data_IF_728162245512
#
_entry.id   IF_728162245512
#
_cell.length_a   1.000
_cell.length_b   1.000
_cell.length_c   1.000
_cell.angle_alpha   90.00
_cell.angle_beta   90.00
_cell.angle_gamma   90.00
#
_symmetry.space_group_name_H-M   'P 1'
#
loop_
_entity.id
_entity.type
_entity.pdbx_description
1 polymer ?
#
# COMPACT_ATOMS: atom_id res chain seq x y z
N UNK A 1 -20.39 3.20 9.85
CA UNK A 1 -18.87 3.46 10.47
C UNK A 1 -18.34 2.88 9.33
N UNK A 2 -17.06 3.09 8.47
CA UNK A 2 -16.37 2.65 8.02
C UNK A 2 -15.09 2.16 8.88
N UNK A 3 -15.24 1.26 9.14
CA UNK A 3 -14.22 0.61 10.23
C UNK A 3 -13.46 -0.38 9.23
N UNK A 4 -12.46 -0.92 10.20
CA UNK A 4 -11.88 -1.86 9.32
C UNK A 4 -12.94 -2.90 10.22
N UNK A 5 -13.46 -3.53 9.35
CA UNK A 5 -14.51 -4.49 9.87
C UNK A 5 -13.54 -5.66 10.71
N UNK A 6 -14.52 -6.01 12.15
CA UNK A 6 -14.03 -7.70 12.64
C UNK A 6 -13.73 -8.32 11.74
N UNK A 7 -14.21 -8.72 10.65
CA UNK A 7 -14.17 -9.38 9.55
C UNK A 7 -12.55 -9.50 8.53
N UNK A 8 -12.47 -7.72 8.50
CA UNK A 8 -11.17 -8.00 7.79
C UNK A 8 -10.14 -7.97 9.32
N UNK A 9 -10.74 -7.68 10.23
CA UNK A 9 -9.21 -8.07 11.23
C UNK A 9 -8.71 -9.71 11.07
N UNK A 10 -10.08 -10.25 11.43
CA UNK A 10 -10.09 -11.79 11.33
C UNK A 10 -9.64 -12.44 9.87
N UNK A 11 -9.50 -11.82 8.87
CA UNK A 11 -9.10 -12.45 7.29
C UNK A 11 -7.67 -12.00 7.46
N UNK A 12 -7.05 -10.94 8.00
CA UNK A 12 -6.05 -10.71 8.16
C UNK A 12 -5.10 -11.71 9.00
N UNK A 13 -5.94 -12.23 10.31
CA UNK A 13 -4.98 -13.01 10.89
C UNK A 13 -5.12 -14.52 10.22
N UNK A 14 -6.19 -15.19 9.78
CA UNK A 14 -5.79 -15.88 9.23
C UNK A 14 -5.34 -16.61 8.40
N UNK A 15 -4.88 -15.42 7.59
CA UNK A 15 -4.11 -15.42 6.00
C UNK A 15 -2.50 -14.55 5.96
N UNK A 16 -2.55 -14.38 7.45
CA UNK A 16 -1.04 -13.73 7.52
C UNK A 16 -0.05 -14.76 7.94
N UNK A 17 1.10 -14.88 7.61
CA UNK A 17 2.27 -15.87 7.49
C UNK A 17 2.86 -15.88 9.05
N UNK A 18 1.89 -16.86 9.80
CA UNK A 18 2.51 -17.30 11.36
C UNK A 18 3.77 -17.00 11.37
N UNK A 19 5.01 -17.41 10.84
CA UNK A 19 6.80 -17.33 10.49
C UNK A 19 6.50 -15.79 11.01
N UNK A 20 5.96 -14.73 10.79
CA UNK A 20 6.41 -13.31 10.42
C UNK A 20 5.54 -12.53 11.35
N UNK A 21 4.33 -13.23 12.31
CA UNK A 21 4.13 -12.59 13.45
C UNK A 21 4.57 -11.96 14.68
N UNK A 22 5.61 -11.83 14.62
CA UNK A 22 7.44 -11.18 15.17
C UNK A 22 7.57 -9.84 14.76
N UNK A 23 6.83 -9.21 13.37
CA UNK A 23 7.27 -8.20 13.38
C UNK A 23 5.88 -7.55 13.23
N UNK A 24 6.23 -6.12 13.28
CA UNK A 24 4.71 -5.20 13.38
C UNK A 24 4.16 -4.92 11.95
N UNK A 25 3.00 -4.85 11.87
CA UNK A 25 2.36 -4.71 10.80
C UNK A 25 1.50 -3.30 10.42
N UNK A 26 1.96 -2.48 9.26
CA UNK A 26 1.04 -1.65 9.33
C UNK A 26 0.21 -1.60 8.42
N UNK A 27 -0.70 -1.37 8.80
CA UNK A 27 -2.06 -0.98 8.18
C UNK A 27 -2.29 0.78 7.56
N UNK A 28 -1.85 1.24 6.48
CA UNK A 28 -1.67 2.53 5.49
C UNK A 28 -3.19 3.00 5.36
N UNK A 29 -3.85 4.13 5.57
CA UNK A 29 -5.22 4.88 5.38
C UNK A 29 -4.74 5.96 4.72
N UNK A 30 -5.72 6.19 3.81
CA UNK A 30 -5.75 7.99 3.51
C UNK A 30 -6.22 8.76 4.95
N UNK A 31 -6.36 10.13 4.52
CA UNK A 31 -6.61 10.84 5.84
C UNK A 31 -8.12 11.30 5.47
N UNK A 32 -8.75 10.50 4.77
CA UNK A 32 -10.17 10.86 4.99
C UNK A 32 -11.27 10.80 5.67
N UNK A 33 -11.55 11.41 6.76
CA UNK A 33 -12.98 11.15 7.62
C UNK A 33 -14.10 10.22 7.02
N UNK A 34 -14.62 9.12 7.57
CA UNK A 34 -13.70 8.43 8.97
C UNK A 34 -13.27 7.50 9.27
N UNK A 35 -12.18 7.73 9.47
CA UNK A 35 -11.07 6.51 9.95
C UNK A 35 -11.12 6.09 11.47
N UNK A 36 -10.43 5.10 11.52
CA UNK A 36 -10.16 5.00 12.97
C UNK A 36 -9.30 5.88 13.41
N UNK A 37 -8.79 6.22 14.77
CA UNK A 37 -7.83 6.95 15.22
C UNK A 37 -7.03 5.89 15.62
N UNK A 38 -5.26 6.12 15.44
CA UNK A 38 -4.43 5.48 15.73
C UNK A 38 -4.01 5.20 16.65
N UNK A 39 -4.87 5.59 17.86
CA UNK A 39 -4.87 5.58 19.04
C UNK A 39 -5.88 5.03 19.65
N UNK A 40 -6.82 4.25 18.87
CA UNK A 40 -8.62 3.74 19.54
C UNK A 40 -8.18 2.73 19.92
N UNK A 41 -8.55 2.76 21.09
CA UNK A 41 -8.13 1.71 22.28
C UNK A 41 -8.85 0.24 22.00
N UNK A 42 -10.15 0.46 21.54
CA UNK A 42 -10.82 -0.72 20.75
C UNK A 42 -10.06 -1.66 19.68
N UNK A 43 -9.40 -0.35 19.06
CA UNK A 43 -8.57 -1.01 17.78
C UNK A 43 -7.38 -1.41 18.56
N UNK A 44 -6.20 -1.00 19.13
CA UNK A 44 -5.31 -1.31 19.64
C UNK A 44 -5.40 -2.89 20.66
N UNK A 45 -6.41 -2.95 21.32
CA UNK A 45 -7.04 -3.95 21.91
C UNK A 45 -6.82 -5.62 20.87
N UNK A 46 -7.97 -5.34 20.12
CA UNK A 46 -8.20 -5.80 19.24
C UNK A 46 -6.79 -6.66 18.10
N UNK A 47 -6.29 -5.41 17.69
CA UNK A 47 -5.09 -5.59 16.68
C UNK A 47 -3.67 -6.00 17.15
N UNK A 48 -3.90 -6.50 19.15
CA UNK A 48 -2.59 -7.01 19.91
C UNK A 48 -3.07 -8.15 20.01
N UNK A 49 -4.12 -8.71 19.65
CA UNK A 49 -4.34 -10.39 19.81
C UNK A 49 -3.58 -11.48 19.31
N UNK A 50 -3.92 -12.54 19.72
CA UNK A 50 -2.76 -13.63 19.02
C UNK A 50 -1.72 -13.63 18.77
N UNK A 51 -0.80 -12.34 19.68
CA UNK A 51 0.64 -12.11 19.22
C UNK A 51 1.18 -11.32 17.99
N UNK A 52 -0.66 -10.66 17.36
CA UNK A 52 0.05 -9.85 16.55
C UNK A 52 0.48 -8.03 16.90
N UNK A 53 1.06 -7.23 16.45
CA UNK A 53 1.29 -6.35 16.34
C UNK A 53 0.95 -5.03 15.48
N UNK A 54 -0.72 -5.29 15.15
CA UNK A 54 -0.92 -4.42 13.71
C UNK A 54 -0.86 -2.74 14.47
N UNK A 55 -0.98 -1.97 13.20
CA UNK A 55 -0.89 -0.54 13.84
C UNK A 55 -1.30 0.49 12.62
N UNK A 56 -1.92 1.50 12.90
CA UNK A 56 -2.42 2.06 11.42
C UNK A 56 -1.33 3.34 11.31
N UNK A 57 -1.44 3.89 10.25
CA UNK A 57 -0.78 4.89 9.73
C UNK A 57 -1.49 5.08 8.97
N UNK A 58 -1.40 6.83 8.92
CA UNK A 58 -1.61 7.71 7.59
C UNK A 58 -0.67 7.97 6.61
N UNK A 59 -1.19 8.01 5.57
CA UNK A 59 -0.47 8.23 4.66
C UNK A 59 -0.24 9.94 5.03
N UNK A 60 0.86 10.55 3.95
CA UNK A 60 0.47 11.87 3.85
C UNK A 60 -0.42 12.43 3.57
N UNK A 61 -1.08 13.61 3.74
CA UNK A 61 -2.02 14.67 2.98
C UNK A 61 -1.77 15.04 1.42
N UNK A 62 -2.92 14.73 0.66
CA UNK A 62 -2.89 14.97 -1.06
C UNK A 62 -1.64 14.16 -1.21
N UNK A 63 -1.23 12.75 -1.33
CA UNK A 63 -0.28 12.53 -1.74
C UNK A 63 -0.93 10.92 -2.22
N UNK A 64 -1.16 11.09 -3.62
CA UNK A 64 -1.81 9.88 -3.84
C UNK A 64 -1.10 8.96 -4.40
N UNK A 65 0.46 9.46 -4.34
CA UNK A 65 1.72 8.78 -4.54
C UNK A 65 2.24 7.92 -3.39
N UNK A 66 1.54 8.23 -2.45
CA UNK A 66 2.28 7.90 -1.36
C UNK A 66 1.07 6.33 -0.64
N UNK A 67 0.25 5.95 -1.83
CA UNK A 67 -1.19 4.99 -1.41
C UNK A 67 -0.63 4.14 -2.76
N UNK A 68 -0.47 2.81 -1.82
CA UNK A 68 -0.54 1.35 -2.67
C UNK A 68 -1.50 0.88 -3.57
N UNK A 69 -2.75 1.16 -2.68
CA UNK A 69 -4.13 1.12 -3.74
C UNK A 69 -4.51 1.91 -4.90
N UNK A 70 -3.86 3.29 -4.80
CA UNK A 70 -3.90 4.66 -6.55
C UNK A 70 -3.37 4.46 -6.89
N UNK A 71 -1.88 3.78 -6.46
CA UNK A 71 -0.63 3.81 -7.71
C UNK A 71 -1.49 2.38 -8.51
N UNK A 72 -2.17 1.60 -8.27
CA UNK A 72 -1.60 -0.08 -8.58
C UNK A 72 -3.33 -0.76 -8.64
N UNK A 73 -3.80 -0.90 -7.72
CA UNK A 73 -5.06 -1.82 -7.80
C UNK A 73 -6.42 -1.09 -8.24
N UNK A 74 -6.64 0.39 -7.65
CA UNK A 74 -7.60 0.95 -8.42
C UNK A 74 -7.50 1.66 -9.82
N UNK A 75 -6.13 2.00 -10.07
CA UNK A 75 -5.74 1.83 -11.89
C UNK A 75 -6.41 0.79 -12.32
N UNK A 76 -6.27 -0.88 -12.24
CA UNK A 76 -6.37 -1.83 -12.51
C UNK A 76 -7.78 -1.99 -12.84
N UNK A 77 -8.46 -1.43 -11.60
CA UNK A 77 -9.98 -1.35 -11.65
C UNK A 77 -10.64 -0.57 -12.78
N UNK A 78 -10.14 0.64 -12.75
CA UNK A 78 -10.77 1.80 -14.00
C UNK A 78 -10.06 1.16 -15.32
N UNK A 79 -8.97 0.74 -15.72
CA UNK A 79 -8.47 0.33 -16.53
C UNK A 79 -9.84 -0.76 -17.21
N UNK A 80 -10.04 -1.90 -16.47
CA UNK A 80 -10.81 -2.56 -16.42
C UNK A 80 -12.88 -2.24 -16.80
N UNK A 81 -12.72 -1.13 -16.05
CA UNK A 81 -13.79 -0.68 -16.39
C UNK A 81 -14.12 0.50 -17.41
N UNK A 82 -13.36 0.75 -18.38
CA UNK A 82 -12.97 1.51 -19.03
C UNK A 82 -13.45 0.22 -20.68
N UNK A 83 -12.43 -0.60 -20.38
CA UNK A 83 -12.39 -1.98 -21.22
C UNK A 83 -14.11 -2.34 -21.85
N UNK A 84 -14.45 -2.58 -20.51
CA UNK A 84 -15.76 -3.53 -20.78
C UNK A 84 -16.73 -2.84 -20.49
N UNK A 85 -16.93 -1.71 -19.92
CA UNK A 85 -17.80 -0.33 -19.62
C UNK A 85 -19.09 -1.07 -19.13
N UNK A 86 -19.14 -1.62 -18.39
CA UNK A 86 -19.98 -2.43 -16.94
C UNK A 86 -21.51 -1.18 -17.61
N UNK A 87 -22.73 -1.76 -17.41
CA UNK A 87 -23.49 -0.98 -17.73
C UNK A 87 -24.90 -1.09 -16.33
N UNK A 88 -24.49 -2.17 -15.71
CA UNK A 88 -25.25 -2.40 -14.33
C UNK A 88 -24.41 -2.39 -13.14
N UNK A 89 -24.79 -2.93 -11.85
CA UNK A 89 -23.80 -2.76 -10.75
C UNK A 89 -23.51 -4.54 -10.63
N UNK A 90 -24.18 -5.47 -11.14
CA UNK A 90 -22.89 -6.84 -11.39
C UNK A 90 -22.51 -7.08 -11.93
N UNK A 91 -22.58 -6.50 -13.16
CA UNK A 91 -21.52 -6.54 -14.01
C UNK A 91 -19.82 -5.50 -13.21
N UNK A 92 -20.50 -4.66 -13.03
CA UNK A 92 -19.33 -3.81 -12.10
C UNK A 92 -18.34 -4.17 -11.14
N UNK A 93 -19.43 -5.25 -10.24
CA UNK A 93 -19.35 -5.60 -9.06
C UNK A 93 -18.20 -7.34 -9.96
N UNK A 94 -18.83 -7.68 -10.63
CA UNK A 94 -17.44 -9.15 -11.87
C UNK A 94 -16.42 -8.39 -12.01
N UNK A 95 -16.42 -6.94 -12.84
CA UNK A 95 -15.18 -6.92 -12.92
C UNK A 95 -13.95 -6.10 -12.07
N UNK A 96 -15.02 -5.95 -10.69
CA UNK A 96 -13.79 -5.70 -9.58
C UNK A 96 -13.16 -7.47 -9.52
N UNK A 97 -14.00 -8.05 -8.92
CA UNK A 97 -13.93 -9.70 -8.58
C UNK A 97 -12.64 -9.94 -9.54
N UNK A 98 -12.83 -9.86 -10.96
CA UNK A 98 -11.90 -10.33 -12.03
C UNK A 98 -10.78 -9.74 -11.51
N UNK A 99 -11.07 -8.36 -11.19
CA UNK A 99 -9.28 -7.66 -11.19
C UNK A 99 -8.16 -7.91 -9.93
N UNK A 100 -9.16 -8.47 -8.97
CA UNK A 100 -8.68 -8.94 -7.93
C UNK A 100 -8.06 -10.57 -7.76
N UNK A 101 -8.89 -11.08 -8.64
CA UNK A 101 -8.08 -12.28 -8.82
C UNK A 101 -7.04 -12.68 -9.87
N UNK A 102 -7.29 -11.48 -10.96
CA UNK A 102 -5.94 -11.11 -11.99
C UNK A 102 -4.63 -10.37 -11.55
N UNK A 103 -4.74 -9.86 -10.49
CA UNK A 103 -3.73 -9.46 -9.25
C UNK A 103 -2.83 -10.33 -9.19
N UNK A 104 -1.74 -10.71 -9.49
CA UNK A 104 -0.62 -11.46 -9.58
C UNK A 104 0.49 -10.70 -8.14
N UNK A 105 0.77 -11.55 -6.99
CA UNK A 105 2.34 -11.26 -6.28
C UNK A 105 2.97 -10.23 -7.31
N UNK A 106 3.20 -11.02 -8.25
CA UNK A 106 4.49 -10.24 -9.39
C UNK A 106 3.95 -9.28 -9.76
N UNK A 107 2.62 -8.97 -9.58
CA UNK A 107 1.73 -7.54 -10.45
C UNK A 107 2.08 -6.74 -9.05
N UNK A 108 1.64 -7.60 -7.71
CA UNK A 108 1.56 -6.42 -6.74
C UNK A 108 2.98 -6.04 -6.16
N UNK A 109 3.80 -6.99 -6.26
CA UNK A 109 5.44 -6.62 -6.10
C UNK A 109 5.74 -5.20 -6.83
N UNK A 110 5.37 -5.15 -8.36
CA UNK A 110 5.48 -3.98 -9.03
C UNK A 110 5.21 -2.98 -8.50
N UNK A 111 3.83 -2.69 -7.66
CA UNK A 111 3.06 -1.61 -7.40
C UNK A 111 3.92 -0.92 -5.48
N UNK A 112 4.27 -2.23 -5.16
CA UNK A 112 5.16 -1.83 -3.62
C UNK A 112 6.70 -1.00 -4.25
N UNK A 113 7.22 -1.55 -5.34
CA UNK A 113 8.33 -1.42 -5.83
C UNK A 113 7.81 0.45 -6.50
N UNK A 114 7.29 0.38 -6.72
CA UNK A 114 7.03 2.03 -7.16
C UNK A 114 6.70 2.69 -5.78
N UNK A 115 5.87 2.35 -5.00
CA UNK A 115 5.53 3.06 -4.13
C UNK A 115 7.19 3.54 -2.62
N UNK A 116 7.81 2.52 -3.02
CA UNK A 116 8.97 2.57 -2.23
C UNK A 116 9.77 3.68 -3.38
N UNK A 117 9.84 3.26 -4.64
CA UNK A 117 10.35 4.78 -5.51
C UNK A 117 9.90 6.02 -5.33
N UNK A 118 8.95 6.56 -5.27
CA UNK A 118 8.47 7.42 -5.07
C UNK A 118 8.75 7.78 -3.47
N UNK A 119 8.47 6.97 -2.31
CA UNK A 119 8.84 7.54 -1.13
C UNK A 119 10.57 7.84 -1.04
N UNK A 120 11.49 7.49 -1.73
CA UNK A 120 12.84 7.58 -2.06
C UNK A 120 12.73 8.86 -2.48
N UNK A 121 12.04 9.45 -3.69
CA UNK A 121 12.08 10.26 -4.58
C UNK A 121 11.81 11.47 -3.18
N UNK A 122 10.81 11.71 -2.76
CA UNK A 122 9.95 12.36 -1.80
C UNK A 122 11.43 12.93 -1.03
N UNK A 123 11.75 11.57 -0.28
CA UNK A 123 12.75 12.38 1.01
C UNK A 123 13.78 13.48 0.20
N UNK A 124 14.74 12.81 -1.37
CA UNK A 124 15.20 13.85 -1.81
C UNK A 124 15.18 15.28 -2.05
N UNK A 125 13.55 15.69 -2.32
CA UNK A 125 12.97 17.08 -2.40
C UNK A 125 12.39 17.29 -1.57
N UNK A 126 12.72 16.39 0.06
CA UNK A 126 12.09 17.35 1.51
C UNK A 126 10.94 17.51 1.64
N UNK A 127 10.32 16.37 1.12
CA UNK A 127 8.90 16.30 1.05
C UNK A 127 7.71 17.16 -0.12
N UNK A 128 8.39 17.44 -1.26
CA UNK A 128 8.09 18.26 -2.27
C UNK A 128 7.63 17.02 -3.05
N UNK A 129 6.88 17.45 -3.94
CA UNK A 129 6.02 16.56 -5.43
C UNK A 129 6.95 16.76 -6.55
N UNK A 130 7.55 17.87 -6.81
CA UNK A 130 8.23 18.04 -7.71
C UNK A 130 9.64 17.33 -8.57
N UNK A 131 9.17 15.67 -8.34
CA UNK A 131 10.22 14.77 -8.81
C UNK A 131 9.72 13.70 -9.80
N UNK A 132 10.60 12.95 -10.48
CA UNK A 132 10.63 12.01 -11.21
C UNK A 132 10.18 10.90 -11.14
N UNK A 133 9.51 9.57 -11.44
CA UNK A 133 9.87 8.54 -10.99
C UNK A 133 10.92 7.46 -11.65
N UNK A 134 11.86 6.92 -10.87
CA UNK A 134 12.79 6.55 -12.07
C UNK A 134 12.16 5.07 -12.22
N UNK A 135 12.98 4.59 -13.79
CA UNK A 135 12.56 3.62 -14.27
C UNK A 135 13.46 2.41 -14.15
N UNK A 136 13.26 1.65 -13.27
CA UNK A 136 14.23 0.91 -13.17
C UNK A 136 14.43 -0.86 -13.51
N UNK A 137 13.18 -0.81 -14.79
CA UNK A 137 13.20 -1.94 -15.86
C UNK A 137 12.17 -3.01 -15.18
N UNK A 138 11.46 -2.98 -13.96
CA UNK A 138 11.08 -3.93 -13.40
C UNK A 138 10.44 -5.08 -14.64
N UNK A 139 9.59 -5.03 -15.40
CA UNK A 139 9.36 -6.09 -16.68
C UNK A 139 10.35 -6.55 -16.84
N UNK A 140 11.93 -5.99 -17.04
CA UNK A 140 12.94 -7.07 -17.03
C UNK A 140 13.34 -7.70 -16.54
N UNK A 141 13.34 -6.87 -15.26
CA UNK A 141 13.68 -7.87 -13.78
C UNK A 141 13.30 -9.44 -13.16
N UNK A 142 12.24 -8.80 -13.87
CA UNK A 142 10.79 -10.22 -13.44
C UNK A 142 10.60 -11.23 -14.18
N UNK A 143 11.33 -10.97 -15.58
CA UNK A 143 11.20 -11.81 -16.10
C UNK A 143 13.14 -12.71 -16.69
N UNK A 144 13.63 -11.68 -16.36
CA UNK A 144 15.15 -12.15 -15.48
C UNK A 144 15.11 -13.01 -14.64
N UNK A 145 13.74 -12.91 -13.44
CA UNK A 145 13.81 -13.62 -11.99
C UNK A 145 14.66 -13.00 -10.83
N UNK A 146 14.92 -11.85 -11.48
CA UNK A 146 15.59 -11.16 -10.43
C UNK A 146 15.30 -9.58 -9.82
N UNK A 147 13.99 -9.86 -9.62
CA UNK A 147 12.67 -8.24 -9.09
C UNK A 147 12.78 -8.43 -8.07
N UNK A 148 13.70 -7.45 -7.25
CA UNK A 148 13.69 -7.32 -6.14
C UNK A 148 12.45 -7.19 -5.13
N UNK A 149 12.11 -7.73 -4.27
CA UNK A 149 10.79 -7.32 -3.13
C UNK A 149 11.05 -5.89 -1.92
N UNK A 150 12.44 -5.16 -2.40
CA UNK A 150 12.41 -3.71 -1.58
C UNK A 150 14.09 -3.36 -2.15
N UNK A 151 13.56 -1.91 -2.57
CA UNK A 151 14.37 -1.46 -2.55
C UNK A 151 15.67 -0.79 -1.73
N UNK A 152 16.49 -0.66 -1.77
CA UNK A 152 17.95 0.11 -1.00
C UNK A 152 17.44 1.46 -1.26
N UNK A 153 17.33 1.98 0.11
CA UNK A 153 17.49 3.71 0.71
C UNK A 153 18.27 4.21 0.66
N UNK A 154 19.17 5.28 0.65
CA UNK A 154 20.52 5.17 0.87
C UNK A 154 19.95 5.99 2.25
N UNK A 155 21.64 5.94 2.99
CA UNK A 155 21.32 6.72 4.08
C UNK A 155 21.05 8.28 4.32
N UNK A 156 21.82 9.03 3.36
CA UNK A 156 21.78 10.46 3.22
C UNK A 156 20.78 11.17 2.85
N UNK A 157 19.66 10.45 2.10
CA UNK A 157 18.10 11.35 1.60
C UNK A 157 17.41 11.23 2.82
N UNK A 158 17.80 10.25 4.05
CA UNK A 158 17.01 10.19 4.85
C UNK A 158 17.41 11.12 6.09
N UNK A 159 18.92 11.16 6.24
CA UNK A 159 19.87 11.70 7.41
C UNK A 159 19.52 13.22 6.79
N UNK A 160 20.19 14.21 5.77
CA UNK A 160 19.24 15.39 4.74
C UNK A 160 17.40 15.48 5.46
N UNK A 161 16.94 14.62 5.27
CA UNK A 161 15.18 14.74 5.66
C UNK A 161 15.02 15.13 6.91
N UNK A 162 15.99 14.15 8.08
CA UNK A 162 15.54 14.55 9.45
C UNK A 162 16.31 15.65 9.82
N UNK A 163 17.39 16.27 9.21
CA UNK A 163 17.86 17.19 9.45
C UNK A 163 16.88 19.00 9.12
N UNK A 164 16.51 18.48 7.68
CA UNK A 164 15.46 19.31 7.55
C UNK A 164 13.97 20.05 8.40
N UNK A 165 14.16 18.40 9.21
CA UNK A 165 12.52 18.78 10.03
C UNK A 165 13.08 18.79 11.63
N UNK A 166 14.45 19.84 12.03
CA UNK A 166 15.02 19.74 13.04
C UNK A 166 14.83 21.24 13.23
#
# INVERSE_FOLDING_TARGET
KPHLTDENKKAIRAKWPRYDTIKTIFIQQDNAKPHIDPMDAEFIEAASQDGFDIRLSFQPPNSPDMNVLDLGFFRAIQSLQYQEAPTTIDKLVHAVEKSFDELSSENLNNVFLTLQSCMIEVMKVYGGNNYKLPHIGKNRLMRDGNLPSQLQCEREPVDNMLLHLQ
#
